data_IF_053801901694
#
_entry.id   IF_053801901694
#
_cell.length_a   1.000
_cell.length_b   1.000
_cell.length_c   1.000
_cell.angle_alpha   90.00
_cell.angle_beta   90.00
_cell.angle_gamma   90.00
#
_symmetry.space_group_name_H-M   'P 1'
#
loop_
_entity.id
_entity.type
_entity.pdbx_description
1 polymer ?
#
# COMPACT_ATOMS: atom_id res chain seq x y z
N UNK A 1 47.52 64.89 -5.15
CA UNK A 1 48.00 63.99 -4.30
C UNK A 1 47.71 62.56 -4.21
N UNK A 2 48.86 61.88 -4.84
CA UNK A 2 48.34 60.41 -5.26
C UNK A 2 48.71 59.30 -3.78
N UNK A 3 47.86 58.27 -3.28
CA UNK A 3 48.20 57.37 -2.09
C UNK A 3 47.82 56.08 -3.09
N UNK A 4 49.38 55.69 -3.51
CA UNK A 4 49.73 54.17 -3.42
C UNK A 4 49.04 53.30 -2.35
N UNK A 5 48.77 51.96 -2.93
CA UNK A 5 49.47 50.89 -3.62
C UNK A 5 48.47 49.89 -3.27
N UNK A 6 49.05 48.70 -4.24
CA UNK A 6 48.04 47.33 -4.45
C UNK A 6 48.28 46.27 -2.90
N UNK A 7 47.55 45.70 -2.86
CA UNK A 7 47.51 44.30 -2.31
C UNK A 7 46.51 43.44 -3.67
N UNK A 8 47.18 42.35 -4.24
CA UNK A 8 46.74 41.09 -5.04
C UNK A 8 46.49 40.22 -4.18
N UNK A 9 45.11 39.88 -4.16
CA UNK A 9 45.05 38.36 -3.46
C UNK A 9 44.37 37.85 -4.79
N UNK A 10 45.25 36.98 -5.69
CA UNK A 10 44.82 35.80 -6.82
C UNK A 10 44.59 34.54 -5.83
N UNK A 11 43.63 33.64 -6.18
CA UNK A 11 43.25 32.26 -6.41
C UNK A 11 42.29 32.12 -5.23
N UNK A 12 40.77 31.72 -5.40
CA UNK A 12 40.72 30.91 -5.91
C UNK A 12 39.54 30.30 -6.87
N UNK A 13 39.38 29.45 -8.10
CA UNK A 13 38.44 29.52 -8.83
C UNK A 13 37.32 28.15 -7.72
N UNK A 14 36.29 28.36 -7.46
CA UNK A 14 35.31 27.66 -7.34
C UNK A 14 34.84 26.62 -8.26
N UNK A 15 35.85 26.27 -8.73
CA UNK A 15 35.65 24.77 -9.52
C UNK A 15 34.58 23.55 -9.01
N UNK A 16 33.69 23.72 -8.91
CA UNK A 16 32.79 21.72 -8.58
C UNK A 16 33.59 21.00 -7.92
N UNK A 17 32.24 21.42 -6.85
CA UNK A 17 31.62 19.61 -6.16
C UNK A 17 30.00 20.05 -6.96
N UNK A 18 30.37 19.11 -7.82
CA UNK A 18 29.26 18.33 -8.54
C UNK A 18 29.47 16.92 -7.27
N UNK A 19 28.65 17.04 -6.26
CA UNK A 19 28.13 16.21 -5.63
C UNK A 19 26.71 15.68 -5.43
N UNK A 20 26.58 14.79 -6.13
CA UNK A 20 24.83 14.18 -5.90
C UNK A 20 24.40 14.59 -4.71
N UNK A 21 23.31 15.27 -4.67
CA UNK A 21 22.07 14.70 -3.77
C UNK A 21 20.97 14.77 -4.50
N UNK A 22 20.84 14.06 -6.05
CA UNK A 22 19.53 13.09 -6.30
C UNK A 22 19.31 12.19 -5.46
N UNK A 23 18.23 12.49 -4.45
CA UNK A 23 17.69 11.28 -3.84
C UNK A 23 17.01 11.65 -2.46
N UNK A 24 16.88 12.84 -2.51
CA UNK A 24 15.45 13.28 -1.54
C UNK A 24 14.25 12.86 -2.62
N UNK A 25 13.68 11.47 -1.98
CA UNK A 25 12.57 11.26 -2.86
C UNK A 25 11.11 12.00 -2.53
N UNK A 26 11.42 12.97 -3.39
CA UNK A 26 9.49 13.76 -3.56
C UNK A 26 9.20 12.98 -3.80
N UNK A 27 8.26 12.38 -2.97
CA UNK A 27 7.11 11.28 -2.90
C UNK A 27 6.34 12.29 -4.18
N UNK A 28 5.57 11.20 -4.83
CA UNK A 28 4.98 11.63 -5.99
C UNK A 28 3.91 13.16 -5.81
N UNK A 29 4.49 14.36 -6.21
CA UNK A 29 3.40 15.33 -5.96
C UNK A 29 1.76 15.05 -6.09
N UNK A 30 1.07 14.15 -6.18
CA UNK A 30 0.12 13.05 -5.73
C UNK A 30 -0.60 12.84 -4.27
N UNK A 31 1.19 13.01 -3.89
CA UNK A 31 0.61 12.98 -2.34
C UNK A 31 0.60 13.81 -1.36
N UNK A 32 1.01 15.42 -2.17
CA UNK A 32 0.38 16.62 -1.50
C UNK A 32 -1.08 16.74 -1.91
N UNK A 33 -1.97 16.37 -2.84
CA UNK A 33 -3.21 16.42 -3.70
C UNK A 33 -4.48 15.78 -2.36
N UNK A 34 -3.93 15.38 -1.30
CA UNK A 34 -4.93 15.17 0.24
C UNK A 34 -5.84 15.79 0.41
N UNK A 35 -4.91 17.55 1.16
CA UNK A 35 -5.33 18.25 2.15
C UNK A 35 -6.26 18.96 1.78
N UNK A 36 -6.90 18.74 0.66
CA UNK A 36 -7.74 19.53 -0.37
C UNK A 36 -8.94 19.48 -0.60
N UNK A 37 -9.74 18.31 -0.92
CA UNK A 37 -10.85 17.47 -1.63
C UNK A 37 -11.75 16.87 -0.33
N UNK A 38 -13.03 16.88 -1.22
CA UNK A 38 -14.26 17.28 0.21
C UNK A 38 -15.15 16.27 0.34
N UNK A 39 -16.11 15.89 0.82
CA UNK A 39 -16.79 14.60 1.89
C UNK A 39 -17.53 13.59 0.55
N UNK A 40 -17.39 13.33 -0.71
CA UNK A 40 -17.27 12.52 -2.18
C UNK A 40 -16.93 11.24 -1.53
N UNK A 41 -15.96 11.21 -1.25
CA UNK A 41 -15.28 9.47 -0.51
C UNK A 41 -15.81 8.87 0.53
N UNK A 42 -16.55 9.12 1.40
CA UNK A 42 -17.17 8.56 2.45
C UNK A 42 -18.32 7.55 2.08
N UNK A 43 -17.81 6.69 2.36
CA UNK A 43 -19.07 5.50 1.99
C UNK A 43 -19.26 4.64 3.44
N UNK A 44 -20.84 4.45 3.41
CA UNK A 44 -21.56 3.78 4.63
C UNK A 44 -20.40 2.58 5.19
N UNK A 45 -20.51 2.34 6.50
CA UNK A 45 -19.72 1.01 6.84
C UNK A 45 -20.74 -0.42 6.18
N UNK A 46 -21.69 -0.52 6.13
CA UNK A 46 -22.16 -1.39 5.75
C UNK A 46 -22.06 -1.92 4.34
N UNK A 47 -22.17 -0.62 3.28
CA UNK A 47 -21.54 -0.72 1.92
C UNK A 47 -20.07 -1.25 1.42
N UNK A 48 -19.40 -1.02 2.60
CA UNK A 48 -17.85 -1.17 2.47
C UNK A 48 -17.59 -3.08 3.24
N UNK A 49 -18.67 -3.50 4.06
CA UNK A 49 -18.93 -4.63 4.43
C UNK A 49 -19.36 -5.49 3.68
N UNK A 50 -20.10 -5.01 2.62
CA UNK A 50 -20.87 -5.88 1.48
C UNK A 50 -19.59 -6.41 0.04
N UNK A 51 -18.59 -5.23 -0.01
CA UNK A 51 -18.10 -5.72 -0.70
C UNK A 51 -16.79 -7.08 -0.44
N UNK A 52 -17.00 -7.98 -1.66
CA UNK A 52 -16.35 -9.23 -1.22
C UNK A 52 -15.29 -10.06 -2.46
N UNK A 53 -14.74 -10.91 -2.02
CA UNK A 53 -13.41 -11.06 -3.28
C UNK A 53 -14.52 -11.80 -3.89
N UNK A 54 -14.27 -12.21 -5.33
CA UNK A 54 -15.29 -12.78 -6.42
C UNK A 54 -16.56 -12.46 -6.42
N UNK A 55 -17.07 -11.06 -6.05
CA UNK A 55 -17.70 -9.88 -6.68
C UNK A 55 -16.75 -9.55 -7.89
N UNK A 56 -17.98 -8.72 -8.83
CA UNK A 56 -17.52 -8.49 -10.08
C UNK A 56 -16.90 -7.13 -9.70
N UNK A 57 -16.53 -6.37 -10.74
CA UNK A 57 -15.87 -5.13 -10.01
C UNK A 57 -17.03 -4.02 -10.66
N UNK A 58 -18.11 -4.21 -11.81
CA UNK A 58 -19.47 -3.88 -11.77
C UNK A 58 -20.12 -3.48 -10.25
N UNK A 59 -20.09 -4.88 -10.05
CA UNK A 59 -20.92 -4.91 -8.66
C UNK A 59 -20.63 -4.75 -7.51
N UNK A 60 -18.74 -4.39 -7.87
CA UNK A 60 -18.13 -3.36 -6.25
C UNK A 60 -18.38 -1.55 -6.43
N UNK A 61 -18.30 -1.53 -8.16
CA UNK A 61 -18.62 0.18 -8.28
C UNK A 61 -20.18 0.02 -7.90
N UNK A 62 -20.64 -0.52 -8.26
CA UNK A 62 -22.41 -0.59 -8.26
C UNK A 62 -22.36 0.44 -6.85
N UNK A 63 -22.24 -0.39 -5.60
CA UNK A 63 -22.10 -0.70 -4.08
C UNK A 63 -21.42 0.51 -3.89
N UNK A 64 -20.13 1.08 -4.36
CA UNK A 64 -19.59 2.26 -3.92
C UNK A 64 -20.11 3.57 -4.28
N UNK A 65 -20.91 3.61 -5.38
CA UNK A 65 -21.58 5.10 -6.11
C UNK A 65 -20.70 5.71 -6.50
N UNK A 66 -19.63 5.39 -6.97
CA UNK A 66 -18.60 6.42 -7.75
C UNK A 66 -17.70 7.46 -6.57
N UNK A 67 -18.03 6.79 -4.88
CA UNK A 67 -17.31 7.45 -3.60
C UNK A 67 -15.72 6.59 -3.24
N UNK A 68 -15.33 5.57 -4.34
CA UNK A 68 -14.14 5.14 -4.17
C UNK A 68 -13.31 5.05 -5.72
N UNK A 69 -11.94 6.01 -4.87
CA UNK A 69 -11.36 6.03 -6.03
C UNK A 69 -10.70 4.95 -7.02
N UNK A 70 -10.80 5.16 -8.00
CA UNK A 70 -10.37 3.61 -9.01
C UNK A 70 -9.18 3.78 -9.67
N UNK A 71 -8.38 3.08 -9.56
CA UNK A 71 -7.00 3.40 -10.69
C UNK A 71 -6.21 1.86 -11.18
N UNK A 72 -5.86 2.11 -11.98
CA UNK A 72 -5.00 0.55 -12.92
C UNK A 72 -5.64 0.33 -14.15
N UNK A 73 -4.95 -0.91 -14.65
CA UNK A 73 -5.73 -1.29 -15.97
C UNK A 73 -6.99 -2.14 -15.56
N UNK A 74 -7.64 -2.14 -16.76
CA UNK A 74 -8.94 -2.79 -16.68
C UNK A 74 -8.67 -4.19 -15.86
N UNK A 75 -7.81 -5.42 -16.45
CA UNK A 75 -7.43 -6.28 -15.67
C UNK A 75 -6.45 -6.35 -14.63
N UNK A 76 -6.13 -5.11 -14.01
CA UNK A 76 -5.61 -5.07 -12.63
C UNK A 76 -6.10 -3.68 -11.79
N UNK A 77 -7.59 -3.43 -11.60
CA UNK A 77 -8.12 -2.24 -10.88
C UNK A 77 -7.74 -2.07 -9.18
N UNK A 78 -7.15 -1.21 -8.79
CA UNK A 78 -7.13 -0.70 -7.41
C UNK A 78 -8.09 -0.47 -7.03
N UNK A 79 -8.78 0.12 -5.60
CA UNK A 79 -8.98 1.26 -5.23
C UNK A 79 -9.44 1.51 -4.02
N UNK A 80 -9.66 2.76 -3.49
CA UNK A 80 -9.73 3.24 -1.90
C UNK A 80 -10.68 4.21 -1.67
N UNK A 81 -10.98 3.50 -0.69
CA UNK A 81 -12.70 4.01 0.01
C UNK A 81 -12.27 4.38 1.41
N UNK A 82 -13.29 5.21 2.22
CA UNK A 82 -13.36 5.53 3.44
C UNK A 82 -14.43 5.83 3.64
N UNK A 83 -15.02 5.15 5.26
CA UNK A 83 -16.40 5.06 6.19
C UNK A 83 -16.64 5.99 6.77
N UNK A 84 -18.14 6.52 6.28
CA UNK A 84 -18.39 7.84 7.56
C UNK A 84 -18.41 7.77 9.07
N UNK A 85 -17.66 8.53 9.56
CA UNK A 85 -17.04 9.60 8.86
C UNK A 85 -15.54 9.57 8.52
N UNK A 86 -15.07 10.03 7.20
CA UNK A 86 -14.26 9.65 6.52
C UNK A 86 -13.32 9.93 7.52
N UNK A 87 -12.34 8.46 7.68
CA UNK A 87 -11.25 8.20 8.22
C UNK A 87 -9.97 7.81 7.50
N UNK A 88 -8.95 8.37 7.21
CA UNK A 88 -7.84 7.32 6.42
C UNK A 88 -7.84 6.20 7.54
N UNK A 89 -7.36 6.17 8.24
CA UNK A 89 -6.63 5.17 9.11
C UNK A 89 -8.33 3.92 9.36
N UNK A 90 -9.06 3.94 8.50
CA UNK A 90 -9.99 3.25 8.31
C UNK A 90 -10.70 2.68 6.77
N UNK A 91 -9.47 3.19 6.11
CA UNK A 91 -9.68 3.51 4.88
C UNK A 91 -10.15 1.48 4.21
N UNK A 92 -10.82 1.40 3.05
CA UNK A 92 -10.43 -0.18 2.56
C UNK A 92 -10.47 0.31 1.03
N UNK A 93 -9.55 -0.84 0.88
CA UNK A 93 -8.45 -1.20 -0.24
C UNK A 93 -9.38 -2.17 -1.12
N UNK A 94 -9.20 -2.26 -1.99
CA UNK A 94 -9.95 -2.75 -3.33
C UNK A 94 -8.82 -3.46 -4.18
N UNK A 95 -9.08 -4.39 -4.50
CA UNK A 95 -8.25 -5.11 -5.85
C UNK A 95 -8.90 -5.99 -6.58
N UNK A 96 -9.33 -6.06 -7.90
CA UNK A 96 -10.16 -6.85 -8.99
C UNK A 96 -9.07 -6.75 -9.71
N UNK A 97 -8.95 -8.60 -10.47
CA UNK A 97 -7.98 -8.63 -11.60
C UNK A 97 -9.15 -9.66 -12.31
N UNK A 98 -9.09 -9.57 -13.67
CA UNK A 98 -9.80 -9.74 -14.71
C UNK A 98 -11.40 -9.93 -14.11
N UNK A 99 -11.17 -8.18 -13.71
CA UNK A 99 -13.03 -8.17 -13.37
C UNK A 99 -13.30 -8.38 -12.54
N UNK A 100 -13.16 -9.69 -11.43
CA UNK A 100 -13.72 -9.73 -10.60
C UNK A 100 -12.82 -9.11 -9.52
N UNK A 101 -13.28 -8.77 -7.84
CA UNK A 101 -12.55 -8.61 -6.96
C UNK A 101 -11.60 -9.84 -6.42
N UNK A 102 -10.51 -9.53 -6.05
CA UNK A 102 -9.41 -10.75 -5.75
C UNK A 102 -9.01 -10.19 -4.41
N UNK A 103 -9.33 -9.15 -3.85
CA UNK A 103 -8.46 -8.84 -2.69
C UNK A 103 -9.34 -7.41 -2.19
N UNK A 104 -9.69 -7.20 -0.85
CA UNK A 104 -10.45 -6.27 0.20
C UNK A 104 -9.61 -6.65 1.16
N UNK A 105 -9.42 -5.06 1.68
CA UNK A 105 -9.05 -5.17 3.01
C UNK A 105 -9.52 -3.64 3.92
N UNK A 106 -9.96 -3.77 5.12
CA UNK A 106 -10.14 -2.76 5.88
C UNK A 106 -8.84 -2.19 6.32
N UNK A 107 -8.03 -1.11 6.73
CA UNK A 107 -7.56 -0.59 7.18
C UNK A 107 -7.65 -0.65 8.90
N UNK A 108 -8.82 -0.69 9.00
CA UNK A 108 -9.22 -1.07 10.22
C UNK A 108 -8.65 -2.40 11.11
N UNK A 109 -9.09 -3.28 10.44
CA UNK A 109 -8.60 -5.04 10.77
C UNK A 109 -6.86 -4.79 10.27
N UNK A 110 -6.33 -3.91 9.85
CA UNK A 110 -4.66 -3.61 9.83
C UNK A 110 -4.17 -3.39 11.22
N UNK A 111 -5.05 -2.17 11.77
CA UNK A 111 -4.51 -1.77 13.33
C UNK A 111 -4.67 -3.40 14.77
N UNK A 112 -5.57 -3.85 14.26
CA UNK A 112 -5.70 -4.87 14.98
C UNK A 112 -5.15 -6.28 14.99
N UNK A 113 -4.34 -6.57 13.43
CA UNK A 113 -3.20 -7.44 13.57
C UNK A 113 -1.82 -7.08 14.34
N UNK A 114 -1.65 -8.47 15.06
CA UNK A 114 -0.48 -8.05 15.35
C UNK A 114 1.15 -8.34 14.32
N UNK A 115 1.83 -7.80 14.41
CA UNK A 115 3.19 -7.76 13.16
C UNK A 115 3.93 -9.10 12.83
N UNK A 116 4.13 -9.55 11.65
CA UNK A 116 4.67 -10.51 11.60
C UNK A 116 6.38 -10.50 11.39
N UNK A 117 6.88 -11.52 12.03
CA UNK A 117 8.19 -11.21 11.46
C UNK A 117 8.48 -11.97 10.80
N UNK A 118 9.71 -11.89 9.81
CA UNK A 118 10.50 -12.07 9.07
C UNK A 118 10.37 -14.32 9.20
N UNK A 119 10.92 -14.29 10.13
CA UNK A 119 11.45 -16.14 10.64
C UNK A 119 9.38 -16.76 11.00
N UNK A 120 8.52 -16.29 11.07
CA UNK A 120 7.10 -16.59 11.03
C UNK A 120 6.62 -16.76 9.50
N UNK A 121 7.14 -15.67 8.98
CA UNK A 121 6.49 -15.53 7.90
C UNK A 121 7.32 -16.38 6.82
N UNK A 122 8.77 -16.64 7.13
CA UNK A 122 9.33 -17.90 6.43
C UNK A 122 9.26 -19.38 6.29
N UNK A 123 8.38 -19.28 7.81
CA UNK A 123 7.59 -20.87 7.81
C UNK A 123 6.22 -21.30 6.84
N UNK A 124 6.33 -20.46 5.88
CA UNK A 124 5.02 -20.61 5.30
C UNK A 124 5.76 -21.33 4.07
N UNK A 125 5.29 -22.05 3.21
CA UNK A 125 5.34 -23.16 2.40
C UNK A 125 4.53 -22.99 1.30
N UNK A 126 5.05 -22.82 -0.22
CA UNK A 126 4.23 -23.42 -1.23
C UNK A 126 3.93 -24.98 -1.42
N UNK A 127 2.11 -24.78 -1.47
CA UNK A 127 1.40 -26.12 -1.54
C UNK A 127 1.15 -26.39 -0.13
N UNK A 128 1.32 -25.27 1.05
CA UNK A 128 0.49 -25.73 2.70
C UNK A 128 -0.87 -25.10 2.23
N UNK A 129 -1.72 -25.79 3.12
CA UNK A 129 -3.16 -25.24 2.91
C UNK A 129 -3.22 -24.12 3.64
N UNK A 130 -4.66 -23.60 3.06
CA UNK A 130 -4.85 -22.65 3.67
C UNK A 130 -5.07 -22.15 5.15
N UNK A 131 -5.71 -23.44 5.74
CA UNK A 131 -5.79 -23.56 7.01
C UNK A 131 -4.39 -24.11 7.93
N UNK A 132 -3.30 -24.50 7.03
CA UNK A 132 -2.62 -24.32 7.90
C UNK A 132 -1.39 -22.38 8.21
N UNK A 133 -1.97 -22.44 6.93
CA UNK A 133 -1.39 -20.93 6.60
C UNK A 133 -1.41 -19.92 7.99
N UNK A 134 -3.11 -19.74 7.59
CA UNK A 134 -3.80 -19.31 8.96
C UNK A 134 -3.41 -19.41 10.28
N UNK A 135 -3.09 -21.06 10.61
CA UNK A 135 -2.88 -21.03 12.03
C UNK A 135 -1.68 -20.44 12.36
N UNK A 136 -0.91 -20.25 11.45
CA UNK A 136 0.62 -19.94 11.52
C UNK A 136 1.04 -18.29 12.31
N UNK A 137 -0.22 -18.17 10.45
CA UNK A 137 -0.14 -16.29 11.06
C UNK A 137 -1.21 -16.05 11.66
N UNK A 138 -2.03 -16.36 13.14
CA UNK A 138 -3.03 -16.32 13.26
C UNK A 138 -3.31 -14.44 13.99
N UNK A 139 -4.08 -14.12 13.37
CA UNK A 139 -3.78 -12.64 13.89
C UNK A 139 -3.01 -11.96 13.57
N UNK A 140 -1.95 -11.98 12.30
CA UNK A 140 -0.78 -11.17 11.77
C UNK A 140 -1.43 -11.14 10.10
N UNK A 141 -2.59 -10.90 9.71
CA UNK A 141 -2.36 -11.15 8.47
C UNK A 141 -3.60 -9.96 8.60
N UNK A 142 -3.92 -8.36 7.88
CA UNK A 142 -4.59 -7.86 7.53
C UNK A 142 -6.14 -7.83 5.98
N UNK A 143 -5.36 -9.18 5.19
CA UNK A 143 -6.56 -9.63 4.19
C UNK A 143 -8.13 -10.18 5.39
N UNK A 144 -9.04 -10.55 4.66
CA UNK A 144 -10.37 -10.78 4.84
C UNK A 144 -9.70 -12.71 4.69
N UNK A 145 -9.89 -13.52 5.07
CA UNK A 145 -9.90 -14.89 4.87
C UNK A 145 -10.38 -15.65 4.12
N UNK A 146 -10.83 -14.88 3.23
CA UNK A 146 -11.56 -15.17 1.88
C UNK A 146 -10.77 -15.06 0.74
N UNK A 147 -10.02 -13.39 0.69
CA UNK A 147 -9.28 -12.87 -0.56
C UNK A 147 -8.47 -14.33 -0.87
N UNK A 148 -7.99 -14.22 -2.35
CA UNK A 148 -7.06 -15.17 -2.61
C UNK A 148 -5.52 -14.50 -2.51
N UNK A 149 -5.58 -13.41 -1.96
CA UNK A 149 -4.28 -12.72 -1.53
C UNK A 149 -4.26 -12.71 -0.22
N UNK A 150 -3.08 -12.82 0.69
CA UNK A 150 -3.10 -12.33 2.10
C UNK A 150 -1.76 -11.39 2.20
N UNK A 151 -1.86 -10.19 2.52
CA UNK A 151 -0.81 -9.50 3.23
C UNK A 151 -0.46 -9.08 4.91
N UNK A 152 0.91 -10.33 5.08
CA UNK A 152 0.44 -10.08 6.84
C UNK A 152 1.06 -8.71 6.93
N UNK A 153 0.78 -8.09 8.19
CA UNK A 153 1.89 -6.95 8.66
C UNK A 153 3.11 -6.89 9.10
N UNK A 154 3.69 -6.85 7.99
CA UNK A 154 5.87 -6.82 8.76
C UNK A 154 6.51 -6.00 10.16
N UNK A 155 6.72 -6.68 10.99
CA UNK A 155 7.12 -5.92 12.36
C UNK A 155 8.75 -5.02 11.86
N UNK A 156 9.09 -5.39 10.90
CA UNK A 156 9.95 -4.39 9.54
C UNK A 156 9.67 -3.35 9.18
N UNK A 157 9.70 -2.01 9.44
CA UNK A 157 9.13 -0.78 8.88
C UNK A 157 9.60 -0.61 6.87
N UNK A 158 8.93 -0.49 6.34
CA UNK A 158 8.91 -0.41 4.97
C UNK A 158 8.85 -1.58 4.25
N UNK A 159 9.20 -3.11 4.77
CA UNK A 159 8.55 -4.54 4.00
C UNK A 159 6.96 -4.71 3.74
N UNK A 160 7.14 -5.42 2.59
CA UNK A 160 5.93 -5.82 2.42
C UNK A 160 6.31 -7.83 2.47
N UNK A 161 5.14 -8.05 2.89
CA UNK A 161 4.79 -9.69 3.07
C UNK A 161 3.40 -9.87 2.00
N UNK A 162 3.59 -10.85 1.09
CA UNK A 162 2.25 -11.23 0.68
C UNK A 162 2.05 -13.00 0.45
N UNK A 163 0.90 -13.02 0.13
CA UNK A 163 0.87 -14.67 0.11
C UNK A 163 -0.43 -14.56 -0.94
N UNK A 164 -0.20 -15.67 -1.38
CA UNK A 164 -1.08 -15.42 -2.92
C UNK A 164 -1.40 -17.16 -2.42
N UNK A 165 -2.83 -17.48 -2.79
CA UNK A 165 -3.51 -18.94 -3.15
C UNK A 165 -4.08 -19.23 -4.02
N UNK A 166 -3.86 -20.38 -4.69
CA UNK A 166 -4.56 -21.20 -5.65
C UNK A 166 -5.59 -22.79 -5.22
N UNK A 167 -6.54 -22.80 -5.30
CA UNK A 167 -6.65 -23.99 -4.96
C UNK A 167 -6.97 -24.10 -3.35
N UNK A 168 -6.80 -23.20 -2.59
CA UNK A 168 -7.15 -23.37 -1.02
C UNK A 168 -5.39 -23.60 -0.62
N UNK A 169 -4.24 -23.15 -1.30
CA UNK A 169 -3.43 -23.59 -1.24
C UNK A 169 -2.18 -22.67 -1.37
N UNK A 170 -1.37 -21.93 -0.36
CA UNK A 170 0.33 -21.02 -0.89
C UNK A 170 -0.06 -21.65 -2.45
N UNK A 171 0.28 -20.14 -3.34
CA UNK A 171 1.12 -20.26 -4.47
C UNK A 171 2.45 -19.73 -4.52
N UNK A 172 2.19 -18.77 -3.62
CA UNK A 172 3.83 -18.04 -3.86
C UNK A 172 3.39 -17.28 -2.70
N UNK A 173 4.61 -16.89 -2.03
CA UNK A 173 4.91 -16.08 -0.64
C UNK A 173 6.18 -15.32 -0.78
N UNK A 174 5.86 -14.30 -0.91
CA UNK A 174 7.10 -13.01 -1.15
C UNK A 174 7.48 -12.28 -0.06
N UNK A 175 8.54 -11.84 0.34
CA UNK A 175 8.77 -10.37 1.15
C UNK A 175 9.23 -9.63 -0.01
N UNK A 176 8.97 -8.66 -0.14
CA UNK A 176 9.53 -7.25 -0.87
C UNK A 176 9.94 -6.39 0.11
N UNK A 177 10.74 -5.08 -0.26
CA UNK A 177 11.15 -3.77 0.47
C UNK A 177 10.00 -2.67 -0.57
N UNK A 178 9.27 -1.75 -0.03
CA UNK A 178 9.22 -0.86 -0.74
C UNK A 178 10.23 -0.18 -0.40
N UNK A 179 11.08 0.40 -2.03
CA UNK A 179 11.42 1.30 -2.25
C UNK A 179 11.17 2.61 -2.44
N UNK A 180 10.42 3.54 -1.74
CA UNK A 180 9.64 4.55 -2.24
C UNK A 180 10.16 5.19 -3.49
#
# INVERSE_FOLDING_TARGET
MARRRRLRAIVTPLLALAGLVAGAGALPADAAAWAGEPPARCVSRAALEEVQVGMTLAQARGLLHGRAVWWGPERGVWSQSYPRACSSTRAMLIQADDGRITFVVNAGERRDATCTTAAEFDQLRDGMTRARADHLLRGKQFDLKRSDEWQPVPCQGWSTQQVTFRGGRVATHVRGFYFG
#
